data_IF_133776033231
#
_entry.id   IF_133776033231
#
_cell.length_a   1.000
_cell.length_b   1.000
_cell.length_c   1.000
_cell.angle_alpha   90.00
_cell.angle_beta   90.00
_cell.angle_gamma   90.00
#
_symmetry.space_group_name_H-M   'P 1'
#
loop_
_entity.id
_entity.type
_entity.pdbx_description
1 polymer ?
#
# COMPACT_ATOMS: atom_id res chain seq x y z
N UNK A 1 -5.14 -13.34 -21.85
CA UNK A 1 -6.14 -13.39 -21.10
C UNK A 1 -5.48 -13.21 -19.73
N UNK A 2 -5.00 -11.91 -19.68
CA UNK A 2 -4.37 -11.60 -17.86
C UNK A 2 -5.07 -11.75 -17.11
N UNK A 3 -4.97 -12.34 -16.39
CA UNK A 3 -5.10 -12.94 -15.07
C UNK A 3 -5.36 -11.72 -14.39
N UNK A 4 -6.65 -11.34 -14.04
CA UNK A 4 -6.95 -10.16 -12.83
C UNK A 4 -6.73 -10.33 -11.54
N UNK A 5 -5.67 -10.34 -11.46
CA UNK A 5 -4.90 -10.75 -10.25
C UNK A 5 -5.78 -9.17 -9.03
N UNK A 6 -6.38 -9.58 -8.04
CA UNK A 6 -6.74 -8.56 -7.33
C UNK A 6 -5.67 -7.76 -6.30
N UNK A 7 -5.25 -6.79 -6.45
CA UNK A 7 -4.17 -6.24 -6.57
C UNK A 7 -4.71 -5.60 -4.54
N UNK A 8 -4.47 -5.00 -3.88
CA UNK A 8 -4.30 -4.50 -2.66
C UNK A 8 -3.34 -3.59 -2.16
N UNK A 9 -3.52 -2.42 -1.24
CA UNK A 9 -2.84 -1.50 -0.41
C UNK A 9 -3.52 -1.39 0.83
N UNK A 10 -2.52 -1.74 1.56
CA UNK A 10 -2.87 -2.62 2.83
C UNK A 10 -2.18 -1.46 4.12
N UNK A 11 -2.18 -1.34 5.13
CA UNK A 11 -1.23 -1.06 6.28
C UNK A 11 -1.75 -1.47 7.66
N UNK A 12 -1.04 -1.86 8.82
CA UNK A 12 -1.57 -2.26 10.16
C UNK A 12 -0.37 -1.20 10.63
N UNK A 13 -1.11 0.19 11.82
CA UNK A 13 -0.28 0.53 12.97
C UNK A 13 -0.20 -0.87 13.98
N UNK A 14 1.20 -0.71 14.63
CA UNK A 14 1.65 -1.29 15.94
C UNK A 14 1.63 -0.83 16.90
N UNK A 15 1.09 0.28 17.20
CA UNK A 15 0.91 1.34 17.91
C UNK A 15 -0.48 1.10 18.15
N UNK A 16 -1.22 2.17 17.46
CA UNK A 16 -2.70 2.04 17.50
C UNK A 16 -3.85 0.91 16.83
N UNK A 17 -3.09 0.26 16.77
CA UNK A 17 -3.99 -1.05 16.15
C UNK A 17 -4.71 -0.46 14.74
N UNK A 18 -4.48 0.81 14.36
CA UNK A 18 -5.31 1.00 13.27
C UNK A 18 -5.03 0.66 11.57
N UNK A 19 -5.83 0.30 10.57
CA UNK A 19 -5.62 -0.54 9.93
C UNK A 19 -6.19 0.06 8.70
N UNK A 20 -5.74 0.17 7.75
CA UNK A 20 -6.56 0.21 5.80
C UNK A 20 -6.30 -0.67 5.53
N UNK A 21 -7.50 -1.15 3.77
CA UNK A 21 -7.19 -1.84 3.05
C UNK A 21 -8.03 -0.92 1.93
N UNK A 22 -7.35 -1.06 0.64
CA UNK A 22 -7.42 -0.24 -0.44
C UNK A 22 -7.54 -1.44 -1.40
N UNK A 23 -8.26 -1.22 -2.73
CA UNK A 23 -8.27 -1.81 -3.74
C UNK A 23 -7.39 -1.28 -4.68
N UNK A 24 -6.45 -1.56 -5.44
CA UNK A 24 -5.32 -1.21 -6.14
C UNK A 24 -4.81 -1.74 -7.00
N UNK A 25 -5.78 -1.51 -8.21
CA UNK A 25 -5.72 -2.64 -9.71
C UNK A 25 -4.17 -2.19 -10.39
N UNK A 26 -3.61 -1.06 -9.89
CA UNK A 26 -2.39 -0.70 -10.27
C UNK A 26 -1.62 0.01 -9.35
N UNK A 27 -0.07 -1.05 -9.34
CA UNK A 27 0.68 -0.93 -8.02
C UNK A 27 2.21 0.01 -8.57
N UNK A 28 1.65 0.83 -9.29
CA UNK A 28 3.03 1.60 -9.67
C UNK A 28 2.90 2.63 -8.72
N UNK A 29 4.38 3.37 -8.94
CA UNK A 29 4.87 4.12 -8.08
C UNK A 29 3.86 5.60 -7.48
N UNK A 30 3.46 5.86 -9.07
CA UNK A 30 2.20 7.09 -9.20
C UNK A 30 1.28 6.56 -8.45
N UNK A 31 0.73 5.42 -8.38
CA UNK A 31 -0.48 5.13 -7.20
C UNK A 31 -0.11 4.79 -6.11
N UNK A 32 1.15 4.75 -5.34
CA UNK A 32 1.40 3.78 -4.12
C UNK A 32 1.24 5.48 -3.40
N UNK A 33 2.56 6.20 -3.82
CA UNK A 33 3.19 7.43 -2.73
C UNK A 33 1.67 8.16 -2.87
N UNK A 34 1.03 8.45 -3.29
CA UNK A 34 -0.26 9.26 -2.70
C UNK A 34 -0.84 8.27 -1.69
N UNK A 35 -0.86 7.31 -1.94
CA UNK A 35 -1.68 6.60 -0.67
C UNK A 35 -0.88 6.52 0.35
N UNK A 36 0.23 6.06 0.68
CA UNK A 36 1.03 6.64 1.27
C UNK A 36 0.94 7.74 2.19
N UNK A 37 1.22 8.84 1.15
CA UNK A 37 1.16 10.24 1.94
C UNK A 37 -0.47 10.27 2.74
N UNK A 38 -1.43 9.71 2.14
CA UNK A 38 -2.79 9.65 2.03
C UNK A 38 -3.01 9.18 3.75
N UNK A 39 -2.66 7.78 3.88
CA UNK A 39 -3.06 6.83 5.13
C UNK A 39 -1.66 6.77 6.33
N UNK A 40 -0.50 7.34 6.06
CA UNK A 40 0.71 6.91 7.19
C UNK A 40 1.24 8.55 7.52
N UNK A 41 0.97 8.67 9.00
CA UNK A 41 1.41 10.10 9.17
C UNK A 41 3.50 10.17 8.91
N UNK A 42 3.65 11.67 8.34
CA UNK A 42 4.50 11.99 8.34
C UNK A 42 5.78 11.40 9.49
N UNK A 43 7.00 10.90 9.00
CA UNK A 43 8.00 10.39 9.96
C UNK A 43 7.39 9.31 10.58
N UNK A 44 6.75 8.55 10.10
CA UNK A 44 6.83 7.08 10.88
C UNK A 44 7.06 6.37 10.12
N UNK A 45 8.32 5.55 10.76
CA UNK A 45 8.75 4.56 9.68
C UNK A 45 8.14 3.14 9.52
N UNK A 46 7.69 3.04 7.82
CA UNK A 46 7.57 2.09 7.41
C UNK A 46 8.30 0.50 7.19
N UNK A 47 7.97 -0.45 7.84
CA UNK A 47 8.06 -1.99 7.25
C UNK A 47 7.50 -2.06 6.08
N UNK A 48 8.24 -2.42 5.18
CA UNK A 48 8.08 -3.35 3.40
C UNK A 48 8.63 -4.36 3.56
N UNK A 49 7.99 -5.48 3.13
CA UNK A 49 8.83 -6.49 2.60
C UNK A 49 8.68 -6.35 0.90
N UNK A 50 8.94 -5.09 0.46
CA UNK A 50 9.14 -4.88 -0.75
C UNK A 50 8.38 -5.55 -2.04
N UNK A 51 7.23 -5.76 -1.83
CA UNK A 51 6.17 -6.13 -2.89
C UNK A 51 6.65 -5.64 -3.87
N UNK A 52 6.86 -6.54 -4.84
CA UNK A 52 7.26 -5.85 -6.31
C UNK A 52 6.14 -5.14 -6.79
N UNK A 53 6.12 -3.88 -7.31
CA UNK A 53 5.42 -2.92 -7.95
C UNK A 53 5.65 -3.94 -9.34
N UNK A 54 5.00 -4.51 -9.72
CA UNK A 54 4.90 -5.23 -10.95
C UNK A 54 4.57 -4.00 -12.00
N UNK A 55 5.21 -3.86 -12.59
CA UNK A 55 5.34 -2.67 -14.36
C UNK A 55 4.03 -3.50 -14.99
#
# INVERSE_FOLDING_TARGET
MESMMCKFNGGWDREDKNRFLVFVPDRSSETLLPLIKKFIKPGTTIYSDYWSASY
#
